data_IF_780703750247
#
_entry.id   IF_780703750247
#
_cell.length_a   1.000
_cell.length_b   1.000
_cell.length_c   1.000
_cell.angle_alpha   90.00
_cell.angle_beta   90.00
_cell.angle_gamma   90.00
#
_symmetry.space_group_name_H-M   'P 1'
#
loop_
_entity.id
_entity.type
_entity.pdbx_description
1 polymer ?
#
# COMPACT_ATOMS: atom_id res chain seq x y z
N UNK A 1 8.15 3.73 11.57
CA UNK A 1 7.16 2.74 11.28
C UNK A 1 7.35 2.64 12.99
N UNK A 2 8.56 2.20 13.61
CA UNK A 2 8.36 1.86 14.69
C UNK A 2 8.38 2.60 16.08
N UNK A 3 8.39 3.85 16.06
CA UNK A 3 8.01 5.00 16.87
C UNK A 3 6.37 5.23 16.78
N UNK A 4 5.80 5.14 15.17
CA UNK A 4 4.61 5.07 15.00
C UNK A 4 3.83 3.93 15.97
N UNK A 5 4.22 2.62 15.83
CA UNK A 5 4.08 1.24 16.65
C UNK A 5 4.29 1.32 18.13
N UNK A 6 5.11 2.29 18.58
CA UNK A 6 5.40 2.50 20.09
C UNK A 6 4.24 3.52 20.53
N UNK A 7 3.64 4.10 19.69
CA UNK A 7 3.04 5.18 20.54
C UNK A 7 1.56 5.19 19.89
N UNK A 8 1.04 4.58 19.37
CA UNK A 8 0.05 3.98 19.38
C UNK A 8 -0.30 2.67 20.14
N UNK A 9 0.79 1.73 20.80
CA UNK A 9 0.61 0.71 21.66
C UNK A 9 0.25 2.01 23.21
N UNK A 10 1.07 2.79 23.35
CA UNK A 10 1.01 3.38 24.56
C UNK A 10 0.04 4.42 24.85
N UNK A 11 -0.76 4.65 23.84
CA UNK A 11 -2.15 5.39 23.34
C UNK A 11 -2.83 4.41 24.05
N UNK A 12 -3.22 3.35 23.24
CA UNK A 12 -4.27 2.45 23.47
C UNK A 12 -3.80 1.92 24.91
N UNK A 13 -2.90 1.72 25.47
CA UNK A 13 -2.70 1.27 27.04
C UNK A 13 -3.11 2.35 28.01
N UNK A 14 -2.68 3.93 27.91
CA UNK A 14 -3.59 4.78 28.65
C UNK A 14 -5.28 5.00 28.56
N UNK A 15 -5.34 4.84 27.30
CA UNK A 15 -7.14 4.81 27.44
C UNK A 15 -7.83 3.47 27.68
N UNK A 16 -6.60 2.39 27.78
CA UNK A 16 -7.35 1.02 28.62
C UNK A 16 -7.06 0.92 29.97
N UNK A 17 -7.24 1.79 30.95
CA UNK A 17 -6.79 1.61 32.15
C UNK A 17 -7.76 1.11 32.86
N UNK A 18 -8.93 1.19 32.94
CA UNK A 18 -10.34 0.39 33.38
C UNK A 18 -10.40 -1.68 33.29
N UNK A 19 -9.69 -2.00 32.34
CA UNK A 19 -9.67 -3.88 32.33
C UNK A 19 -8.26 -4.64 32.25
N UNK A 20 -7.92 -5.36 33.02
CA UNK A 20 -7.10 -6.06 33.27
C UNK A 20 -7.57 -7.56 32.66
N UNK A 21 -8.24 -8.01 31.49
CA UNK A 21 -7.23 -9.30 30.89
C UNK A 21 -7.36 -9.35 29.34
N UNK A 22 -8.40 -8.61 28.82
CA UNK A 22 -8.40 -8.35 27.19
C UNK A 22 -7.10 -8.14 26.78
N UNK A 23 -6.89 -7.62 26.92
CA UNK A 23 -5.15 -6.35 26.47
C UNK A 23 -4.54 -6.85 25.37
N UNK A 24 -4.03 -8.41 25.71
CA UNK A 24 -2.98 -8.74 24.82
C UNK A 24 -3.40 -8.95 23.14
N UNK A 25 -4.86 -9.75 22.40
CA UNK A 25 -5.40 -9.38 21.47
C UNK A 25 -5.72 -7.91 20.76
N UNK A 26 -6.10 -7.41 22.20
CA UNK A 26 -6.49 -6.06 21.74
C UNK A 26 -5.57 -5.28 21.06
N UNK A 27 -4.25 -5.18 22.15
CA UNK A 27 -2.80 -4.57 21.84
C UNK A 27 -2.72 -4.82 20.19
N UNK A 28 -2.53 -6.23 20.12
CA UNK A 28 -1.85 -6.60 18.73
C UNK A 28 -2.78 -6.80 17.57
N UNK A 29 -3.99 -6.31 17.55
CA UNK A 29 -4.59 -5.54 16.56
C UNK A 29 -4.22 -4.33 16.23
N UNK A 30 -4.26 -3.68 17.54
CA UNK A 30 -3.65 -1.46 17.57
C UNK A 30 -2.55 -1.37 16.52
N UNK A 31 -1.65 -2.73 16.86
CA UNK A 31 -0.25 -2.46 16.63
C UNK A 31 -0.67 -2.81 14.61
N UNK A 32 -1.01 -3.82 14.25
CA UNK A 32 -1.17 -4.52 13.16
C UNK A 32 -2.14 -2.95 12.43
N UNK A 33 -3.09 -2.91 12.79
CA UNK A 33 -4.05 -1.66 11.96
C UNK A 33 -3.19 -0.33 12.28
N UNK A 34 -2.20 0.35 12.81
CA UNK A 34 -1.24 0.88 12.86
C UNK A 34 -0.59 0.93 11.69
N UNK A 35 0.37 -0.10 11.77
CA UNK A 35 1.41 -0.58 10.48
C UNK A 35 0.30 -0.54 9.33
N UNK A 36 -0.72 -1.17 9.24
CA UNK A 36 -1.58 -1.06 7.89
C UNK A 36 -1.73 0.64 7.26
N UNK A 37 -1.92 1.13 8.40
CA UNK A 37 -2.27 2.44 7.93
C UNK A 37 -1.65 3.51 7.80
N UNK A 38 -0.23 2.97 8.27
CA UNK A 38 1.34 3.87 7.89
C UNK A 38 1.29 3.36 6.25
N UNK A 39 0.95 2.36 6.27
CA UNK A 39 1.49 1.85 4.87
C UNK A 39 0.69 1.90 3.64
N UNK A 40 -0.62 2.62 3.97
CA UNK A 40 -1.61 3.03 2.88
C UNK A 40 -1.36 4.42 3.17
N UNK A 41 -0.94 5.10 4.14
CA UNK A 41 -0.56 6.43 3.39
C UNK A 41 0.74 6.88 3.12
N UNK A 42 1.56 5.81 2.92
CA UNK A 42 2.95 5.78 2.10
C UNK A 42 2.55 5.73 0.76
N UNK A 43 1.43 4.09 0.28
CA UNK A 43 1.18 3.86 -0.69
C UNK A 43 0.41 5.13 -1.76
N UNK A 44 -0.62 5.63 -0.55
CA UNK A 44 -1.58 6.87 -1.61
C UNK A 44 -0.51 7.72 -1.72
N UNK A 45 0.21 8.65 -1.43
CA UNK A 45 1.39 9.70 -1.35
C UNK A 45 2.30 9.32 -2.92
N UNK A 46 2.81 8.07 -2.96
CA UNK A 46 3.27 7.49 -4.23
C UNK A 46 2.21 7.67 -5.35
N UNK A 47 1.04 7.01 -5.47
CA UNK A 47 -0.45 7.12 -6.48
C UNK A 47 -0.41 8.75 -6.26
N UNK A 48 -0.48 9.39 -5.66
CA UNK A 48 -0.57 11.08 -5.51
C UNK A 48 0.65 11.67 -6.60
N UNK A 49 1.75 11.46 -6.31
CA UNK A 49 3.02 11.86 -7.09
C UNK A 49 3.15 11.12 -8.50
N UNK A 50 2.14 9.99 -8.74
CA UNK A 50 1.77 9.71 -9.99
C UNK A 50 1.00 10.34 -11.09
N UNK A 51 -0.51 10.65 -10.23
CA UNK A 51 -1.45 11.40 -10.48
C UNK A 51 -0.72 13.25 -10.92
N UNK A 52 0.06 13.87 -9.60
CA UNK A 52 0.80 14.87 -10.53
C UNK A 52 1.39 15.52 -11.82
N UNK A 53 2.39 14.37 -11.57
CA UNK A 53 3.53 13.94 -12.93
C UNK A 53 2.82 13.73 -14.36
N UNK A 54 1.61 12.84 -14.11
CA UNK A 54 0.45 12.54 -15.54
C UNK A 54 -0.18 14.11 -15.86
N UNK A 55 -1.20 14.87 -14.47
CA UNK A 55 -1.29 16.04 -14.93
C UNK A 55 -0.75 17.06 -15.35
N UNK A 56 0.63 17.00 -15.00
CA UNK A 56 2.00 17.77 -15.71
C UNK A 56 2.39 17.63 -17.02
N UNK A 57 1.97 16.36 -17.78
CA UNK A 57 2.18 15.90 -19.13
C UNK A 57 0.81 16.37 -20.02
N UNK A 58 -0.10 16.09 -18.83
CA UNK A 58 -1.45 16.06 -19.92
C UNK A 58 -1.32 17.78 -20.46
N UNK A 59 -1.41 18.37 -19.36
CA UNK A 59 -1.27 20.05 -19.59
C UNK A 59 -0.71 20.77 -20.26
N UNK A 60 1.00 19.64 -20.27
CA UNK A 60 1.82 20.72 -21.57
C UNK A 60 1.57 19.99 -22.97
N UNK A 61 0.75 19.15 -23.03
CA UNK A 61 0.27 17.94 -24.05
C UNK A 61 -1.14 19.06 -24.92
N UNK A 62 -2.04 19.23 -24.11
CA UNK A 62 -2.81 20.07 -24.74
C UNK A 62 -2.14 21.70 -25.14
N UNK A 63 -1.94 22.36 -24.03
CA UNK A 63 -1.39 23.73 -24.37
C UNK A 63 -0.63 23.62 -26.09
N UNK A 64 0.47 22.89 -26.20
CA UNK A 64 0.89 22.52 -27.60
C UNK A 64 -0.49 22.33 -29.06
N UNK A 65 -1.19 21.33 -28.33
CA UNK A 65 -2.20 20.73 -29.23
C UNK A 65 -3.22 21.84 -29.56
N UNK A 66 -3.56 22.59 -28.75
CA UNK A 66 -4.14 23.94 -28.52
C UNK A 66 -3.85 25.40 -29.83
N UNK A 67 -2.02 25.08 -29.49
CA UNK A 67 -1.17 26.11 -30.45
C UNK A 67 -1.23 25.60 -31.88
N UNK A 68 -1.00 24.23 -32.30
CA UNK A 68 -1.05 23.65 -33.17
C UNK A 68 -2.31 24.01 -33.95
N UNK A 69 -3.65 23.58 -33.40
CA UNK A 69 -5.03 23.76 -33.84
C UNK A 69 -5.28 25.41 -34.41
N UNK A 70 -5.24 26.22 -33.46
CA UNK A 70 -5.16 27.54 -33.67
C UNK A 70 -4.27 28.26 -35.04
N UNK A 71 -3.14 27.78 -34.89
CA UNK A 71 -2.10 28.05 -35.90
C UNK A 71 -2.63 27.67 -37.53
N UNK A 72 -3.63 26.56 -37.29
CA UNK A 72 -3.97 25.56 -38.58
C UNK A 72 -2.83 24.52 -38.95
N UNK A 73 -2.08 23.91 -38.39
CA UNK A 73 -1.39 23.21 -38.29
C UNK A 73 -2.10 21.61 -38.49
N UNK A 74 -2.75 21.31 -39.35
CA UNK A 74 -4.19 20.05 -39.68
C UNK A 74 -3.74 19.10 -38.74
N UNK A 75 -2.68 18.63 -38.41
CA UNK A 75 -2.18 17.48 -37.14
C UNK A 75 -2.49 17.15 -36.18
N UNK A 76 -3.54 18.16 -36.12
CA UNK A 76 -4.63 17.72 -34.21
C UNK A 76 -5.79 18.16 -34.79
N UNK A 77 -6.50 17.33 -33.73
CA UNK A 77 -7.93 17.52 -34.06
C UNK A 77 -8.54 17.96 -32.22
N UNK A 78 -9.51 18.46 -32.94
CA UNK A 78 -10.64 18.82 -31.63
C UNK A 78 -10.71 17.89 -30.97
N UNK A 79 -10.84 16.83 -31.34
CA UNK A 79 -11.58 15.09 -30.56
C UNK A 79 -10.36 14.74 -29.87
N UNK A 80 -8.94 14.95 -30.44
CA UNK A 80 -7.70 14.51 -29.88
C UNK A 80 -7.69 15.59 -28.51
N UNK A 81 -7.46 17.14 -28.61
CA UNK A 81 -7.77 18.25 -27.11
C UNK A 81 -8.65 17.77 -26.24
N UNK A 82 -9.80 17.34 -27.21
CA UNK A 82 -10.46 16.74 -26.25
C UNK A 82 -10.45 15.79 -24.90
N UNK A 83 -9.75 14.41 -25.93
CA UNK A 83 -9.25 13.42 -24.87
C UNK A 83 -8.50 14.07 -23.80
N UNK A 84 -7.33 14.28 -24.32
CA UNK A 84 -6.37 14.70 -23.43
C UNK A 84 -6.76 15.64 -21.92
N UNK A 85 -8.30 16.91 -22.64
CA UNK A 85 -8.79 17.21 -21.38
C UNK A 85 -9.45 16.66 -20.40
N UNK A 86 -10.05 15.45 -20.87
CA UNK A 86 -10.78 14.41 -19.69
C UNK A 86 -9.57 13.63 -19.48
N UNK A 87 -8.74 13.39 -20.03
CA UNK A 87 -7.45 12.89 -19.09
C UNK A 87 -6.95 13.65 -17.95
N UNK A 88 -6.75 14.79 -18.57
CA UNK A 88 -6.45 15.95 -17.08
C UNK A 88 -7.52 15.97 -16.21
N UNK A 89 -9.07 15.86 -16.35
CA UNK A 89 -9.76 16.06 -15.47
C UNK A 89 -9.53 14.88 -14.83
N UNK A 90 -9.98 13.69 -15.64
CA UNK A 90 -9.32 12.49 -14.57
C UNK A 90 -8.32 12.70 -13.63
N UNK A 91 -7.18 12.75 -13.86
CA UNK A 91 -5.82 13.34 -13.48
C UNK A 91 -5.88 14.07 -11.84
N UNK A 92 -7.03 14.95 -12.28
CA UNK A 92 -7.04 16.01 -11.53
C UNK A 92 -7.92 15.27 -10.06
N UNK A 93 -9.05 14.57 -10.61
CA UNK A 93 -10.26 14.00 -9.67
C UNK A 93 -9.57 13.26 -8.94
N UNK A 94 -8.40 12.15 -9.38
CA UNK A 94 -7.43 10.92 -8.70
C UNK A 94 -6.80 12.28 -7.34
N UNK A 95 -6.55 12.92 -7.87
CA UNK A 95 -5.40 13.90 -6.78
C UNK A 95 -6.14 14.37 -5.54
N UNK A 96 -7.62 14.93 -6.02
CA UNK A 96 -8.48 15.60 -4.89
C UNK A 96 -8.79 14.21 -4.06
N UNK A 97 -9.04 13.16 -4.39
CA UNK A 97 -9.27 11.66 -3.93
C UNK A 97 -8.39 11.37 -2.77
N UNK A 98 -7.16 11.16 -3.47
CA UNK A 98 -5.88 10.80 -3.03
C UNK A 98 -5.29 11.61 -1.94
N UNK A 99 -5.21 13.15 -1.83
CA UNK A 99 -5.35 14.27 -0.60
C UNK A 99 -6.07 14.08 0.05
N UNK A 100 -7.27 13.96 -0.06
CA UNK A 100 -8.67 13.93 1.16
C UNK A 100 -8.54 12.10 1.55
N UNK A 101 -8.20 11.32 1.24
CA UNK A 101 -7.84 10.10 1.73
C UNK A 101 -6.64 10.09 2.46
N UNK A 102 -5.23 10.69 2.23
CA UNK A 102 -4.22 10.81 2.89
C UNK A 102 -4.81 11.57 4.39
N UNK A 103 -5.13 12.52 4.18
CA UNK A 103 -5.64 13.73 5.74
C UNK A 103 -6.25 12.36 6.47
N UNK A 104 -7.39 12.39 5.65
CA UNK A 104 -8.54 11.50 7.14
C UNK A 104 -7.29 10.48 7.33
N UNK A 105 -6.80 9.33 6.92
CA UNK A 105 -5.92 8.24 7.08
C UNK A 105 -4.45 8.72 8.04
N UNK A 106 -4.52 10.17 7.98
CA UNK A 106 -3.64 10.73 9.10
C UNK A 106 -4.08 10.91 10.19
N UNK A 107 -5.33 11.50 10.22
CA UNK A 107 -5.85 11.24 11.57
C UNK A 107 -6.35 10.53 12.41
N UNK A 108 -6.68 9.83 11.49
CA UNK A 108 -6.94 8.73 12.27
C UNK A 108 -5.94 7.94 12.63
N UNK A 109 -4.67 7.84 12.03
CA UNK A 109 -3.23 6.96 12.83
C UNK A 109 -2.92 8.48 14.08
N UNK A 110 -3.20 9.58 13.95
CA UNK A 110 -2.83 9.90 15.05
C UNK A 110 -3.72 9.93 16.24
N UNK A 111 -5.40 10.08 15.80
CA UNK A 111 -5.85 9.13 16.95
C UNK A 111 -5.28 8.26 17.52
N UNK A 112 -4.80 7.12 16.58
CA UNK A 112 -4.77 5.83 17.59
C UNK A 112 -3.22 6.27 18.15
N UNK A 113 -2.54 7.16 17.94
CA UNK A 113 -1.01 7.18 18.69
C UNK A 113 -1.73 8.11 19.70
N UNK A 114 -2.53 8.89 19.65
CA UNK A 114 -2.89 9.73 20.96
C UNK A 114 -2.40 10.81 20.57
N UNK A 115 -2.20 11.42 19.37
CA UNK A 115 -1.37 12.96 18.75
C UNK A 115 -2.55 13.53 18.22
N UNK A 116 -2.57 14.66 17.94
CA UNK A 116 -3.16 15.31 16.91
C UNK A 116 -2.29 15.40 15.46
N UNK A 117 -2.24 15.06 15.03
CA UNK A 117 -1.31 15.03 13.17
C UNK A 117 -2.05 16.08 12.84
N UNK A 118 -1.04 16.89 12.88
CA UNK A 118 -1.26 18.04 11.76
C UNK A 118 -1.60 17.62 10.17
N UNK A 119 -2.62 18.36 9.60
CA UNK A 119 -2.47 17.92 8.15
C UNK A 119 -0.71 18.65 7.61
N UNK A 120 -0.15 19.22 7.42
CA UNK A 120 1.21 19.16 7.44
C UNK A 120 1.97 18.21 7.91
N UNK A 121 1.89 17.30 8.82
CA UNK A 121 2.51 16.69 9.47
C UNK A 121 3.36 15.52 8.79
N UNK A 122 4.80 15.30 8.69
CA UNK A 122 5.56 14.58 7.86
C UNK A 122 5.09 12.96 8.68
N UNK A 123 4.58 12.15 8.04
CA UNK A 123 4.26 10.86 9.07
C UNK A 123 5.84 9.84 8.39
N UNK A 124 6.39 9.73 8.99
CA UNK A 124 7.90 8.96 9.61
C UNK A 124 8.24 9.26 8.14
N UNK A 125 8.41 7.90 6.87
CA UNK A 125 9.38 7.63 5.51
C UNK A 125 8.17 8.48 4.89
N UNK A 126 9.36 9.02 3.12
CA UNK A 126 8.79 9.50 2.16
C UNK A 126 7.52 8.57 1.56
N UNK A 127 8.38 7.52 1.36
CA UNK A 127 8.29 6.36 0.16
C UNK A 127 7.93 4.99 0.56
N UNK A 128 7.06 4.46 0.03
CA UNK A 128 6.86 3.05 0.50
C UNK A 128 7.56 2.24 0.04
N UNK A 129 8.34 1.20 0.94
CA UNK A 129 9.50 0.28 0.74
C UNK A 129 8.86 -1.06 1.16
N UNK A 130 8.74 -1.98 0.23
CA UNK A 130 9.16 -3.50 0.72
C UNK A 130 9.41 -3.99 1.99
N UNK A 131 8.63 -4.67 3.03
CA UNK A 131 8.97 -5.01 4.03
C UNK A 131 10.21 -6.08 3.37
N UNK A 132 11.53 -6.46 4.69
CA UNK A 132 12.49 -7.43 4.67
C UNK A 132 11.50 -8.67 4.98
N UNK A 133 11.82 -9.75 3.79
CA UNK A 133 10.91 -11.03 3.76
C UNK A 133 11.84 -11.68 2.95
N UNK A 134 12.97 -12.56 3.73
CA UNK A 134 13.69 -13.24 2.79
C UNK A 134 13.49 -14.70 2.76
N UNK A 135 12.60 -15.29 2.89
CA UNK A 135 11.90 -17.15 3.23
C UNK A 135 11.26 -17.24 1.89
N UNK A 136 11.97 -18.41 1.19
CA UNK A 136 11.27 -19.11 0.02
C UNK A 136 10.44 -20.31 0.34
N UNK A 137 10.49 -20.66 1.82
CA UNK A 137 9.77 -21.83 2.08
C UNK A 137 9.42 -21.91 3.63
N UNK A 138 8.46 -21.94 3.77
CA UNK A 138 7.63 -22.48 5.42
C UNK A 138 8.76 -22.85 6.30
N UNK A 139 9.55 -23.85 6.09
CA UNK A 139 10.50 -24.67 6.69
C UNK A 139 11.52 -23.95 7.39
N UNK A 140 11.86 -23.01 6.57
CA UNK A 140 12.66 -21.86 6.31
C UNK A 140 12.68 -21.14 7.96
N UNK A 141 11.12 -20.32 7.46
CA UNK A 141 10.57 -19.07 7.73
C UNK A 141 10.22 -19.92 9.36
N UNK A 142 10.02 -20.98 9.40
CA UNK A 142 9.18 -21.78 10.95
C UNK A 142 10.55 -21.96 11.67
N UNK A 143 11.67 -22.38 11.35
CA UNK A 143 13.13 -22.25 12.33
C UNK A 143 13.57 -20.96 12.18
N UNK A 144 13.15 -19.98 11.88
CA UNK A 144 13.70 -18.71 11.98
C UNK A 144 12.84 -17.91 13.26
N UNK A 145 11.89 -18.39 13.62
CA UNK A 145 11.06 -17.91 14.32
C UNK A 145 11.24 -17.92 15.94
N UNK A 146 11.37 -17.39 17.12
CA UNK A 146 11.67 -16.81 18.57
C UNK A 146 11.42 -18.41 19.33
N UNK A 147 11.78 -18.69 19.75
CA UNK A 147 11.24 -20.35 20.59
C UNK A 147 10.46 -20.14 21.46
N UNK A 148 9.53 -18.67 21.93
CA UNK A 148 8.76 -18.21 22.49
C UNK A 148 7.18 -18.22 21.32
N UNK A 149 7.84 -17.63 20.48
CA UNK A 149 6.83 -17.91 19.34
C UNK A 149 5.99 -19.42 18.76
N UNK A 150 6.89 -19.98 18.99
CA UNK A 150 6.89 -22.00 19.43
C UNK A 150 5.84 -21.97 19.85
N UNK A 151 6.16 -21.75 21.19
CA UNK A 151 5.41 -21.95 22.67
C UNK A 151 3.95 -21.31 22.74
N UNK A 152 4.15 -19.81 21.78
CA UNK A 152 2.85 -18.84 22.13
C UNK A 152 2.03 -19.68 21.12
N UNK A 153 2.05 -20.16 20.08
CA UNK A 153 0.89 -21.32 19.13
C UNK A 153 0.46 -22.41 20.56
N UNK A 154 1.48 -22.71 21.07
CA UNK A 154 0.96 -23.53 22.52
C UNK A 154 0.05 -22.92 23.76
N UNK A 155 -0.13 -21.71 23.35
CA UNK A 155 -0.71 -20.83 24.66
C UNK A 155 -2.04 -19.89 24.45
N UNK A 156 -1.73 -18.89 23.36
CA UNK A 156 -3.12 -17.62 23.10
C UNK A 156 -3.76 -18.40 22.07
N UNK A 157 -5.13 -19.45 22.94
CA UNK A 157 -6.53 -20.22 22.77
C UNK A 157 -7.16 -19.04 23.95
N UNK A 158 -7.79 -18.32 22.90
CA UNK A 158 -8.74 -17.13 24.33
C UNK A 158 -9.19 -17.91 25.70
N UNK A 159 -9.53 -17.14 26.65
CA UNK A 159 -9.28 -17.48 27.94
C UNK A 159 -11.23 -16.90 28.88
N UNK A 160 -11.88 -17.89 27.92
CA UNK A 160 -13.17 -18.09 28.21
C UNK A 160 -13.77 -19.40 28.99
N UNK A 161 -12.82 -20.04 28.85
CA UNK A 161 -12.88 -21.44 30.10
C UNK A 161 -12.09 -21.31 31.50
N UNK A 162 -12.51 -21.87 32.75
CA UNK A 162 -11.91 -22.10 33.46
C UNK A 162 -11.09 -22.96 33.62
N UNK A 163 -9.88 -23.09 34.44
CA UNK A 163 -8.20 -23.73 34.77
C UNK A 163 -8.81 -25.11 35.63
N UNK A 164 -9.21 -26.21 33.92
CA UNK A 164 -9.73 -27.10 34.48
C UNK A 164 -9.74 -28.13 33.04
N UNK A 165 -9.21 -28.58 32.34
CA UNK A 165 -9.49 -29.63 31.53
C UNK A 165 -9.04 -29.45 29.96
N UNK A 166 -8.48 -28.93 29.41
CA UNK A 166 -8.10 -29.54 27.84
C UNK A 166 -7.74 -30.93 27.58
N UNK A 167 -8.72 -31.72 26.70
CA UNK A 167 -7.84 -32.94 26.75
C UNK A 167 -6.28 -32.90 25.92
N UNK A 168 -6.28 -33.88 25.90
CA UNK A 168 -4.64 -33.62 24.95
C UNK A 168 -5.12 -33.75 23.45
N UNK A 169 -6.35 -34.14 23.19
CA UNK A 169 -6.85 -34.50 22.15
C UNK A 169 -7.22 -33.23 21.29
N UNK A 170 -7.84 -31.81 22.10
CA UNK A 170 -8.08 -30.54 21.82
C UNK A 170 -6.84 -29.85 21.90
N UNK A 171 -5.96 -29.97 22.31
CA UNK A 171 -4.71 -29.46 22.60
C UNK A 171 -4.04 -29.46 21.17
N UNK A 172 -3.87 -30.94 20.83
CA UNK A 172 -3.43 -31.40 19.58
C UNK A 172 -4.26 -30.73 18.00
N UNK A 173 -5.34 -30.74 18.27
CA UNK A 173 -6.14 -29.80 16.99
C UNK A 173 -5.88 -28.32 16.97
N UNK A 174 -6.25 -27.51 18.30
CA UNK A 174 -5.41 -26.11 18.33
C UNK A 174 -4.30 -25.83 17.51
N UNK A 175 -2.92 -26.70 18.04
CA UNK A 175 -2.12 -26.58 17.57
C UNK A 175 -1.94 -26.60 15.71
N UNK A 176 -2.34 -27.81 15.52
CA UNK A 176 -3.01 -27.75 13.93
C UNK A 176 -3.23 -27.26 13.28
N UNK A 177 -4.40 -26.48 14.02
CA UNK A 177 -5.16 -25.08 13.38
C UNK A 177 -4.13 -24.29 13.29
N UNK A 178 -3.68 -23.47 14.39
CA UNK A 178 -2.65 -22.61 14.06
C UNK A 178 -1.65 -22.81 13.11
N UNK A 179 -0.65 -23.72 12.99
CA UNK A 179 0.16 -24.56 11.81
C UNK A 179 -0.28 -24.41 10.76
N UNK A 180 -1.72 -24.45 10.20
CA UNK A 180 -2.18 -24.38 9.19
C UNK A 180 -2.12 -23.20 8.86
N UNK A 181 -3.22 -21.95 9.96
CA UNK A 181 -3.33 -20.62 9.60
C UNK A 181 -1.93 -20.04 9.28
N UNK A 182 -0.70 -20.63 9.92
CA UNK A 182 0.91 -19.92 9.40
C UNK A 182 0.98 -20.37 8.19
N UNK A 183 1.05 -21.02 7.69
CA UNK A 183 0.88 -21.85 6.80
C UNK A 183 0.39 -21.34 5.57
N UNK A 184 -1.29 -21.05 5.79
CA UNK A 184 -1.68 -20.44 4.69
C UNK A 184 -1.27 -18.29 4.71
N UNK A 185 -0.86 -18.04 5.47
CA UNK A 185 -0.54 -16.75 5.84
C UNK A 185 0.86 -16.70 5.24
N UNK A 186 1.78 -17.54 5.04
CA UNK A 186 3.10 -17.62 4.56
C UNK A 186 2.78 -17.96 3.28
N UNK A 187 2.07 -18.69 2.59
CA UNK A 187 1.83 -18.96 1.41
C UNK A 187 1.61 -17.87 0.62
N UNK A 188 0.53 -16.87 1.19
CA UNK A 188 0.02 -15.80 0.75
C UNK A 188 0.82 -14.58 0.70
N UNK A 189 1.75 -14.33 1.64
CA UNK A 189 3.31 -13.60 1.53
C UNK A 189 3.47 -13.47 0.82
N UNK A 190 4.20 -15.15 0.09
CA UNK A 190 4.79 -15.24 -0.99
C UNK A 190 4.24 -15.28 -2.29
N UNK A 191 2.77 -15.14 -2.29
CA UNK A 191 2.52 -14.81 -3.42
C UNK A 191 2.11 -13.40 -3.74
N UNK A 192 1.67 -12.41 -2.93
CA UNK A 192 2.11 -11.09 -3.02
C UNK A 192 3.49 -10.45 -3.12
N UNK A 193 4.84 -10.87 -2.82
CA UNK A 193 6.03 -11.00 -3.12
C UNK A 193 6.21 -10.72 -4.53
N UNK A 194 5.36 -12.14 -5.22
CA UNK A 194 6.12 -12.49 -6.59
C UNK A 194 5.22 -11.32 -7.64
N UNK A 195 3.74 -11.21 -6.86
CA UNK A 195 3.17 -10.13 -7.71
C UNK A 195 3.66 -8.98 -7.81
N UNK A 196 4.19 -8.48 -6.33
CA UNK A 196 4.93 -7.59 -6.45
C UNK A 196 6.31 -6.88 -7.21
N UNK A 197 6.96 -8.29 -7.36
CA UNK A 197 8.51 -8.57 -7.85
C UNK A 197 7.86 -8.24 -9.56
N UNK A 198 6.61 -8.97 -10.17
CA UNK A 198 5.98 -8.50 -11.23
C UNK A 198 5.89 -7.60 -11.50
N UNK A 199 5.08 -6.49 -10.74
CA UNK A 199 4.96 -5.38 -11.16
C UNK A 199 5.81 -4.50 -11.06
N UNK A 200 6.67 -4.61 -10.64
CA UNK A 200 8.17 -4.14 -10.34
C UNK A 200 8.81 -3.83 -11.75
N UNK A 201 8.91 -4.86 -12.50
CA UNK A 201 9.34 -5.08 -14.16
C UNK A 201 8.19 -4.40 -14.98
N UNK A 202 7.23 -4.64 -14.84
CA UNK A 202 6.17 -3.69 -15.82
C UNK A 202 6.13 -2.06 -15.20
N UNK A 203 5.95 -1.90 -14.57
CA UNK A 203 6.69 0.01 -14.08
C UNK A 203 7.45 0.21 -14.94
N UNK A 204 8.75 -0.72 -14.95
CA UNK A 204 10.16 -0.02 -15.97
C UNK A 204 9.38 0.10 -16.87
N UNK A 205 9.11 -1.28 -17.61
CA UNK A 205 8.72 -1.18 -19.21
C UNK A 205 7.78 0.24 -19.68
N UNK A 206 6.58 0.16 -18.58
CA UNK A 206 5.18 1.51 -18.85
C UNK A 206 6.28 2.78 -18.75
N UNK A 207 7.24 2.76 -17.46
CA UNK A 207 8.00 4.28 -17.44
C UNK A 207 8.77 4.56 -19.00
N UNK A 208 9.34 3.35 -18.94
CA UNK A 208 10.01 3.96 -20.72
C UNK A 208 9.40 4.35 -21.44
N UNK A 209 8.01 2.99 -21.80
CA UNK A 209 7.28 3.44 -22.84
C UNK A 209 7.32 5.00 -22.93
N UNK A 210 6.35 5.29 -21.99
CA UNK A 210 5.84 7.40 -21.79
C UNK A 210 7.00 7.66 -21.85
N UNK A 211 7.86 7.44 -21.01
CA UNK A 211 9.20 8.56 -21.63
C UNK A 211 9.26 8.77 -23.37
N UNK A 212 9.62 7.52 -23.60
CA UNK A 212 9.46 7.82 -25.14
C UNK A 212 8.41 8.28 -26.04
N UNK A 213 7.03 7.92 -25.45
CA UNK A 213 6.10 8.50 -26.55
C UNK A 213 5.96 10.36 -25.97
N UNK A 214 6.09 10.45 -24.66
CA UNK A 214 6.47 12.06 -24.03
C UNK A 214 7.21 12.83 -25.23
N UNK A 215 8.41 12.02 -25.44
CA UNK A 215 9.42 12.75 -26.36
C UNK A 215 9.16 12.68 -27.65
N UNK A 216 8.53 11.64 -28.18
CA UNK A 216 8.09 11.72 -29.74
C UNK A 216 6.89 12.83 -29.79
N UNK A 217 5.73 13.07 -28.80
CA UNK A 217 5.15 13.80 -29.17
C UNK A 217 5.84 15.67 -28.79
N UNK A 218 6.69 15.57 -28.02
CA UNK A 218 7.28 16.95 -27.92
C UNK A 218 8.42 17.15 -29.07
N UNK A 219 8.71 16.32 -29.51
CA UNK A 219 9.19 16.56 -31.17
C UNK A 219 8.50 16.59 -32.48
N UNK A 220 7.16 16.81 -31.95
CA UNK A 220 5.92 16.28 -32.93
C UNK A 220 6.42 15.21 -34.03
N UNK A 221 6.74 13.85 -33.61
CA UNK A 221 6.60 12.99 -34.28
C UNK A 221 5.97 12.31 -34.42
N UNK A 222 5.53 11.94 -33.21
CA UNK A 222 4.24 11.11 -32.16
C UNK A 222 3.06 11.38 -32.61
N UNK A 223 2.03 11.07 -32.16
CA UNK A 223 0.61 11.06 -32.28
C UNK A 223 -0.20 11.66 -30.67
N UNK A 224 -1.41 12.33 -30.90
CA UNK A 224 -1.82 12.31 -29.47
C UNK A 224 -2.14 11.38 -28.70
N UNK A 225 -2.75 10.32 -29.59
CA UNK A 225 -3.61 8.97 -29.03
C UNK A 225 -2.29 8.04 -28.37
N UNK A 226 -1.50 7.96 -28.73
CA UNK A 226 0.13 7.12 -28.39
C UNK A 226 0.41 7.65 -27.50
N UNK A 227 0.26 9.08 -27.17
CA UNK A 227 0.27 9.74 -25.89
C UNK A 227 -0.67 9.69 -25.00
N UNK A 228 -1.70 9.70 -24.94
CA UNK A 228 -2.75 9.94 -24.16
C UNK A 228 -2.98 8.19 -23.73
N UNK A 229 -2.91 6.88 -24.58
CA UNK A 229 -2.88 5.34 -23.82
C UNK A 229 -1.43 5.45 -23.16
N UNK A 230 -0.33 5.95 -23.71
CA UNK A 230 1.14 5.62 -22.32
C UNK A 230 1.04 6.15 -21.25
N UNK A 231 -0.33 7.51 -21.03
CA UNK A 231 -0.11 8.17 -19.51
C UNK A 231 -0.83 7.66 -18.86
N UNK A 232 -2.36 6.90 -19.38
CA UNK A 232 -3.17 6.00 -18.78
C UNK A 232 -2.96 4.66 -18.52
N UNK A 233 -1.91 4.12 -19.01
CA UNK A 233 -1.17 2.82 -19.05
C UNK A 233 -0.15 3.06 -17.80
N UNK A 234 0.51 4.02 -18.28
CA UNK A 234 1.15 4.64 -16.83
C UNK A 234 0.63 4.78 -15.83
N UNK A 235 -0.48 5.44 -15.65
CA UNK A 235 -1.09 5.67 -14.23
C UNK A 235 -1.15 4.26 -13.47
N UNK A 236 -2.03 3.55 -14.81
CA UNK A 236 -2.65 2.47 -13.72
C UNK A 236 -1.20 1.38 -13.46
N UNK A 237 -0.46 1.24 -14.25
CA UNK A 237 0.82 0.35 -14.01
C UNK A 237 1.43 0.81 -12.79
N UNK A 238 1.46 1.94 -12.57
CA UNK A 238 2.80 2.30 -11.59
C UNK A 238 1.84 2.76 -10.29
N UNK A 239 0.33 2.93 -10.18
CA UNK A 239 -0.64 2.83 -9.15
C UNK A 239 -0.55 1.38 -9.08
N UNK A 240 -0.59 0.51 -9.26
CA UNK A 240 -0.66 -1.18 -9.58
C UNK A 240 0.57 -1.52 -8.55
N UNK A 241 2.04 -1.20 -9.06
CA UNK A 241 3.14 -1.82 -8.78
C UNK A 241 3.10 -0.71 -7.05
N UNK A 242 2.60 0.27 -6.72
CA UNK A 242 2.52 0.54 -5.22
C UNK A 242 2.20 -0.28 -4.34
N UNK A 243 0.41 -0.55 -5.00
CA UNK A 243 -0.76 -1.28 -4.64
C UNK A 243 -0.16 -2.52 -4.19
N UNK A 244 0.58 -3.31 -4.60
CA UNK A 244 1.46 -4.36 -4.69
C UNK A 244 2.80 -4.61 -3.86
N UNK A 245 3.20 -3.15 -3.38
CA UNK A 245 4.05 -3.25 -2.02
C UNK A 245 3.20 -2.84 -1.02
N UNK A 246 2.24 -2.34 -1.45
CA UNK A 246 1.22 -1.97 0.66
C UNK A 246 0.64 -3.65 0.73
N UNK A 247 -0.12 -4.63 -0.35
CA UNK A 247 -0.29 -5.76 -0.02
C UNK A 247 0.41 -6.37 0.31
N UNK A 248 1.76 -6.45 -0.49
CA UNK A 248 2.85 -7.59 0.27
C UNK A 248 3.57 -7.01 1.68
N UNK A 249 3.22 -5.81 2.01
CA UNK A 249 3.32 -5.32 3.44
C UNK A 249 2.63 -5.91 4.51
N UNK A 250 1.09 -5.87 4.11
CA UNK A 250 0.20 -5.92 4.64
C UNK A 250 0.19 -7.47 4.98
N UNK A 251 0.38 -8.50 4.01
CA UNK A 251 0.46 -9.45 4.14
C UNK A 251 1.88 -10.35 5.24
N UNK A 252 2.78 -9.63 4.52
CA UNK A 252 4.24 -9.95 5.88
C UNK A 252 3.32 -9.11 7.13
N UNK A 253 2.82 -8.25 7.42
CA UNK A 253 2.47 -7.81 9.00
C UNK A 253 1.14 -8.91 9.48
N UNK A 254 0.35 -9.56 8.56
CA UNK A 254 -0.65 -10.42 8.87
C UNK A 254 0.21 -11.88 9.25
N UNK A 255 1.34 -12.37 8.41
CA UNK A 255 2.02 -13.16 9.06
C UNK A 255 2.85 -13.35 10.11
N UNK A 256 3.46 -11.92 10.52
CA UNK A 256 3.79 -11.54 11.99
C UNK A 256 3.13 -11.61 12.92
N UNK A 257 1.64 -11.83 12.69
CA UNK A 257 0.76 -11.74 13.89
C UNK A 257 0.86 -13.06 13.97
N UNK A 258 0.63 -13.89 13.33
CA UNK A 258 -0.18 -15.53 13.47
C UNK A 258 1.41 -16.25 14.77
#
# INVERSE_FOLDING_TARGET
MEETVRLSLEHALSSAVGGKKEAAPARENIVVEAKTLYFEILYKKEQLDIAEEVKGYFEKAISKAEEKYESGDGDVSQSAITKMKLGLAGSTNDIIKLRSDIKIAKLTLGTMMGRELSLDSEVGEDKIAPLKFQYENYEDYEKSLPRKSQEKAVRTGNPGRHPGGASPDEKSALEADIRLAMRKAFIKTVEKRDIMRLAEKNRKITRALLVTEVANYDFGIGNAEDLFQSLIIYTRVSSGYYESIYDFNVAAIELERQ
#
